data_IF_783621127282
#
_entry.id   IF_783621127282
#
_cell.length_a   1.000
_cell.length_b   1.000
_cell.length_c   1.000
_cell.angle_alpha   90.00
_cell.angle_beta   90.00
_cell.angle_gamma   90.00
#
_symmetry.space_group_name_H-M   'P 1'
#
loop_
_entity.id
_entity.type
_entity.pdbx_description
1 polymer ?
#
# COMPACT_ATOMS: atom_id res chain seq x y z
N UNK A 1 -15.14 -28.51 6.74
CA UNK A 1 -15.14 -28.69 5.68
C UNK A 1 -14.92 -29.80 5.38
N UNK A 2 -15.72 -30.33 4.60
CA UNK A 2 -15.05 -31.91 4.16
C UNK A 2 -13.82 -32.25 2.89
N UNK A 3 -12.89 -32.97 3.32
CA UNK A 3 -12.07 -33.23 2.60
C UNK A 3 -12.61 -33.58 0.65
N UNK A 4 -13.10 -33.78 0.63
CA UNK A 4 -14.14 -33.61 -0.56
C UNK A 4 -14.58 -32.29 -1.04
N UNK A 5 -15.44 -31.26 -0.35
CA UNK A 5 -15.58 -29.96 -0.78
C UNK A 5 -14.04 -29.15 -1.20
N UNK A 6 -13.15 -29.06 0.00
CA UNK A 6 -11.46 -28.52 -0.42
C UNK A 6 -10.89 -29.09 -1.68
N UNK A 7 -10.99 -30.01 -1.83
CA UNK A 7 -10.48 -30.50 -3.28
C UNK A 7 -11.41 -30.43 -4.50
N UNK A 8 -12.70 -30.01 -4.34
CA UNK A 8 -13.45 -29.36 -5.62
C UNK A 8 -13.41 -28.00 -5.38
N UNK A 9 -13.32 -27.48 -4.58
CA UNK A 9 -12.68 -25.87 -4.62
C UNK A 9 -11.35 -25.70 -5.08
N UNK A 10 -10.17 -26.75 -5.15
CA UNK A 10 -9.11 -26.53 -5.44
C UNK A 10 -9.37 -26.67 -7.27
N UNK A 11 -10.07 -28.06 -7.80
CA UNK A 11 -10.39 -27.81 -9.31
C UNK A 11 -10.73 -26.96 -9.72
N UNK A 12 -12.16 -26.77 -9.19
CA UNK A 12 -12.21 -25.23 -9.56
C UNK A 12 -11.53 -24.06 -9.72
N UNK A 13 -10.75 -24.04 -8.70
CA UNK A 13 -9.25 -22.63 -9.00
C UNK A 13 -8.77 -22.96 -9.55
N UNK A 14 -8.50 -23.92 -9.95
CA UNK A 14 -7.49 -24.21 -11.09
C UNK A 14 -8.13 -24.04 -12.40
N UNK A 15 -9.28 -24.40 -12.66
CA UNK A 15 -10.12 -24.19 -14.01
C UNK A 15 -9.90 -22.98 -14.17
N UNK A 16 -10.33 -22.14 -13.53
CA UNK A 16 -10.56 -20.59 -13.54
C UNK A 16 -8.91 -20.24 -14.14
N UNK A 17 -7.73 -20.45 -12.96
CA UNK A 17 -6.32 -20.11 -13.52
C UNK A 17 -6.38 -20.20 -14.83
N UNK A 18 -6.30 -21.39 -15.13
CA UNK A 18 -5.80 -22.01 -16.76
C UNK A 18 -6.68 -20.98 -17.63
N UNK A 19 -8.09 -21.06 -17.34
CA UNK A 19 -8.83 -19.91 -18.47
C UNK A 19 -8.61 -18.67 -18.56
N UNK A 20 -7.65 -18.04 -16.77
CA UNK A 20 -7.91 -16.94 -17.56
C UNK A 20 -6.18 -16.43 -17.88
N UNK A 21 -5.20 -17.63 -17.68
CA UNK A 21 -3.67 -17.39 -17.93
C UNK A 21 -3.30 -17.98 -19.39
N UNK A 22 -4.13 -19.10 -19.54
CA UNK A 22 -3.99 -19.47 -21.01
C UNK A 22 -2.81 -20.65 -20.89
N UNK A 23 -1.73 -19.74 -21.89
CA UNK A 23 -0.24 -21.04 -22.79
C UNK A 23 0.69 -20.16 -21.12
N UNK A 24 0.31 -19.27 -20.62
CA UNK A 24 1.22 -18.85 -18.98
C UNK A 24 0.83 -19.12 -17.72
N UNK A 25 -0.19 -20.45 -17.97
CA UNK A 25 -0.69 -21.11 -17.21
C UNK A 25 0.88 -21.50 -16.10
N UNK A 26 1.29 -22.59 -16.44
CA UNK A 26 2.62 -23.46 -16.02
C UNK A 26 3.48 -22.70 -15.37
N UNK A 27 3.58 -21.33 -16.31
CA UNK A 27 4.42 -20.75 -15.82
C UNK A 27 4.31 -20.01 -14.20
N UNK A 28 3.47 -19.20 -14.21
CA UNK A 28 2.34 -18.54 -12.96
C UNK A 28 2.53 -19.30 -11.54
N UNK A 29 2.24 -21.12 -12.07
CA UNK A 29 2.33 -22.09 -10.77
C UNK A 29 3.82 -22.35 -10.61
N UNK A 30 4.51 -22.44 -11.50
CA UNK A 30 6.28 -22.55 -10.98
C UNK A 30 6.84 -21.60 -10.30
N UNK A 31 6.27 -20.33 -10.77
CA UNK A 31 6.66 -18.77 -9.97
C UNK A 31 6.11 -18.82 -8.38
N UNK A 32 4.56 -19.15 -8.44
CA UNK A 32 4.17 -19.46 -6.86
C UNK A 32 4.91 -20.72 -5.95
N UNK A 33 5.27 -22.04 -6.56
CA UNK A 33 5.79 -22.82 -6.38
C UNK A 33 6.92 -22.17 -5.66
N UNK A 34 7.71 -21.86 -6.73
CA UNK A 34 9.13 -21.18 -6.17
C UNK A 34 9.46 -19.93 -4.97
N UNK A 35 7.99 -19.39 -4.74
CA UNK A 35 7.84 -18.28 -3.96
C UNK A 35 7.74 -19.03 -2.77
N UNK A 36 6.72 -19.85 -2.76
CA UNK A 36 5.94 -20.93 -1.77
C UNK A 36 7.20 -21.45 -1.38
N UNK A 37 8.04 -22.35 -1.80
CA UNK A 37 9.60 -22.81 -1.18
C UNK A 37 10.40 -22.57 -0.93
N UNK A 38 10.19 -21.01 -0.87
CA UNK A 38 11.46 -20.39 -0.32
C UNK A 38 11.06 -19.19 1.03
N UNK A 39 9.63 -19.33 0.88
CA UNK A 39 9.22 -19.23 2.14
C UNK A 39 9.35 -20.69 3.24
N UNK A 40 8.93 -21.40 2.72
CA UNK A 40 9.04 -22.74 3.71
C UNK A 40 10.76 -22.72 4.12
N UNK A 41 11.71 -22.43 3.06
CA UNK A 41 12.91 -22.29 3.12
C UNK A 41 13.73 -21.83 4.13
N UNK A 42 12.60 -20.25 4.33
CA UNK A 42 13.18 -19.07 5.26
C UNK A 42 12.53 -19.51 6.62
N UNK A 43 11.82 -20.49 6.29
CA UNK A 43 11.21 -21.18 7.75
C UNK A 43 11.52 -22.52 8.34
N UNK A 44 12.45 -22.80 7.68
CA UNK A 44 13.53 -24.56 8.06
C UNK A 44 14.26 -24.25 9.48
N UNK A 45 13.27 -24.09 10.59
CA UNK A 45 13.32 -23.82 11.85
C UNK A 45 12.32 -24.11 12.67
N UNK A 46 12.35 -24.58 13.83
CA UNK A 46 11.56 -23.98 14.59
C UNK A 46 10.89 -23.15 15.70
N UNK A 47 10.27 -22.82 15.83
CA UNK A 47 9.83 -21.44 16.31
C UNK A 47 9.13 -22.00 17.77
N UNK A 48 10.30 -21.14 19.09
CA UNK A 48 10.10 -21.75 20.62
C UNK A 48 10.20 -20.42 21.20
N UNK A 49 8.83 -20.91 22.19
CA UNK A 49 8.58 -19.66 23.48
C UNK A 49 9.65 -19.74 24.37
N UNK A 50 10.59 -19.00 24.71
CA UNK A 50 11.54 -19.09 25.98
C UNK A 50 10.22 -18.65 27.36
N UNK A 51 10.62 -19.32 28.16
CA UNK A 51 10.44 -18.79 29.69
C UNK A 51 9.82 -17.13 30.33
N UNK A 52 10.47 -16.11 28.91
CA UNK A 52 10.03 -15.17 29.23
C UNK A 52 9.29 -14.22 27.78
N UNK A 53 8.66 -15.75 27.28
CA UNK A 53 7.20 -15.51 26.61
C UNK A 53 8.01 -14.52 25.02
N UNK A 54 9.05 -14.87 24.95
CA UNK A 54 9.58 -14.35 23.67
C UNK A 54 9.69 -15.62 22.61
N UNK A 55 9.27 -15.07 21.35
CA UNK A 55 9.76 -16.12 20.39
C UNK A 55 10.80 -16.27 19.86
N UNK A 56 11.84 -16.92 19.49
CA UNK A 56 12.76 -17.45 19.07
C UNK A 56 12.70 -18.27 17.74
N UNK A 57 13.20 -17.87 16.69
CA UNK A 57 13.24 -18.78 15.55
C UNK A 57 14.71 -19.80 15.28
N UNK A 58 14.43 -20.70 15.82
CA UNK A 58 15.80 -22.01 15.71
C UNK A 58 16.28 -22.45 14.29
N UNK A 59 17.57 -22.12 14.25
CA UNK A 59 18.09 -22.64 12.35
C UNK A 59 18.06 -24.39 12.77
N UNK A 60 18.11 -25.19 11.78
CA UNK A 60 18.07 -26.61 11.99
C UNK A 60 18.98 -27.01 13.18
N UNK A 61 20.56 -26.40 13.81
CA UNK A 61 20.99 -26.54 14.17
C UNK A 61 20.42 -26.84 15.82
N UNK A 62 18.87 -25.83 15.78
CA UNK A 62 18.37 -25.24 17.54
C UNK A 62 19.62 -24.18 17.86
N UNK A 63 19.78 -23.44 17.33
CA UNK A 63 20.70 -22.15 17.79
C UNK A 63 19.37 -21.42 16.93
N UNK A 64 19.89 -20.12 17.70
CA UNK A 64 18.60 -18.47 17.60
C UNK A 64 19.63 -18.55 15.84
N UNK A 65 18.80 -18.08 14.95
CA UNK A 65 19.06 -18.07 13.78
C UNK A 65 19.10 -16.25 13.56
N UNK A 66 20.40 -16.29 13.38
CA UNK A 66 20.97 -14.90 13.56
C UNK A 66 20.69 -14.33 12.17
N UNK A 67 20.70 -14.63 11.18
CA UNK A 67 20.48 -14.66 9.37
C UNK A 67 18.92 -14.48 9.47
N UNK A 68 17.89 -14.24 10.19
CA UNK A 68 16.29 -14.51 10.21
C UNK A 68 15.97 -12.98 10.15
N UNK A 69 15.55 -12.38 8.98
CA UNK A 69 15.23 -10.85 9.40
C UNK A 69 14.07 -10.54 10.16
N UNK A 70 13.20 -11.70 10.71
CA UNK A 70 12.40 -11.71 11.80
C UNK A 70 13.10 -11.40 13.35
N UNK A 71 13.77 -12.51 13.29
CA UNK A 71 14.55 -12.41 14.69
C UNK A 71 15.50 -11.45 14.87
N UNK A 72 16.13 -10.44 13.90
CA UNK A 72 17.00 -9.15 14.03
C UNK A 72 16.19 -8.22 14.46
N UNK A 73 14.64 -7.80 14.53
CA UNK A 73 13.81 -7.54 14.72
C UNK A 73 13.26 -7.48 16.39
N UNK A 74 13.49 -8.76 17.00
CA UNK A 74 13.66 -9.05 18.46
C UNK A 74 14.36 -8.81 19.21
N UNK A 75 15.81 -9.16 18.86
CA UNK A 75 16.90 -8.79 19.40
C UNK A 75 17.30 -7.25 19.31
N UNK A 76 16.63 -6.50 18.63
CA UNK A 76 17.08 -4.63 18.93
C UNK A 76 16.44 -4.18 19.75
N UNK A 77 15.01 -4.96 20.46
CA UNK A 77 14.41 -4.26 21.37
C UNK A 77 15.17 -4.81 23.04
N UNK A 78 16.05 -5.51 23.35
CA UNK A 78 16.77 -6.07 24.30
C UNK A 78 17.85 -6.14 24.67
N UNK A 79 18.80 -4.59 24.68
CA UNK A 79 19.52 -4.23 25.50
C UNK A 79 19.43 -3.41 26.33
N UNK A 80 18.83 -3.78 27.79
CA UNK A 80 19.29 -3.61 28.78
C UNK A 80 20.70 -3.93 29.33
N UNK A 81 21.90 -3.09 29.67
CA UNK A 81 22.97 -3.36 30.14
C UNK A 81 23.16 -4.21 31.46
N UNK A 82 23.72 -4.99 32.31
CA UNK A 82 23.45 -5.69 33.84
C UNK A 82 23.76 -3.94 34.22
N UNK A 83 22.81 -4.15 35.09
CA UNK A 83 22.54 -2.98 36.23
C UNK A 83 21.48 -2.10 36.41
N UNK A 84 20.85 -2.36 35.93
CA UNK A 84 19.44 -1.52 35.89
C UNK A 84 18.45 -2.64 36.68
N UNK A 85 17.90 -1.78 37.88
CA UNK A 85 16.33 -2.31 38.73
C UNK A 85 15.39 -2.19 37.51
N UNK A 86 14.51 -3.50 37.22
CA UNK A 86 13.64 -2.90 36.43
C UNK A 86 12.52 -1.76 36.70
N UNK A 87 13.17 -0.93 36.48
CA UNK A 87 12.14 0.12 36.27
C UNK A 87 10.26 0.05 36.49
N UNK A 88 9.89 -0.31 37.50
CA UNK A 88 8.19 -0.02 36.97
C UNK A 88 8.01 0.31 35.65
N UNK A 89 8.01 -0.44 34.36
CA UNK A 89 6.92 0.49 33.44
C UNK A 89 5.85 0.93 33.64
N UNK A 90 5.60 2.19 33.27
CA UNK A 90 4.31 2.60 33.42
C UNK A 90 3.23 1.70 32.87
N UNK A 91 2.21 1.57 34.15
CA UNK A 91 0.97 0.54 33.87
C UNK A 91 0.46 1.01 32.61
N UNK A 92 -0.25 0.32 31.97
CA UNK A 92 -1.16 0.96 30.87
C UNK A 92 -0.53 2.79 30.17
N UNK A 93 0.63 2.56 29.63
CA UNK A 93 0.93 3.09 28.36
C UNK A 93 -0.43 3.85 27.47
N UNK A 94 -0.59 5.02 26.57
CA UNK A 94 -1.09 5.47 25.99
C UNK A 94 -0.14 5.73 24.62
N UNK A 95 -0.63 4.95 23.29
CA UNK A 95 0.27 5.45 22.22
C UNK A 95 0.48 6.96 21.91
N UNK A 96 1.12 7.83 21.16
CA UNK A 96 1.43 9.13 20.98
C UNK A 96 -0.01 10.07 20.64
N UNK A 97 -0.36 8.51 20.09
CA UNK A 97 -2.30 9.23 19.73
C UNK A 97 -3.33 8.86 20.95
N UNK A 98 -2.68 9.01 22.12
CA UNK A 98 -3.01 8.82 23.57
C UNK A 98 -4.01 7.06 23.33
N UNK A 99 -4.42 6.67 22.39
CA UNK A 99 -4.96 5.49 22.12
C UNK A 99 -4.45 4.50 23.30
N UNK A 100 -5.47 3.65 24.35
CA UNK A 100 -4.79 2.64 25.03
C UNK A 100 -4.32 1.45 24.61
N UNK A 101 -2.88 0.79 25.24
CA UNK A 101 -1.88 0.31 24.73
C UNK A 101 -2.69 -1.29 24.60
N UNK A 102 -3.40 -2.40 24.39
CA UNK A 102 -4.09 -3.19 24.28
C UNK A 102 -3.46 -4.36 24.10
N UNK A 103 -3.47 -5.27 24.80
CA UNK A 103 -2.71 -7.05 25.34
C UNK A 103 -3.21 -7.46 23.62
N UNK A 104 -2.36 -7.45 22.49
CA UNK A 104 -2.94 -8.56 21.69
C UNK A 104 -2.72 -7.51 20.59
N UNK A 105 -2.42 -6.18 20.51
CA UNK A 105 -2.44 -5.16 19.38
C UNK A 105 -1.14 -4.72 19.43
N UNK A 106 -0.84 -4.64 18.15
CA UNK A 106 0.87 -4.37 17.67
C UNK A 106 0.58 -2.92 17.40
N UNK A 107 1.36 -1.54 17.57
CA UNK A 107 0.91 -0.42 17.24
C UNK A 107 2.88 -0.72 16.31
N UNK A 108 2.56 -0.20 14.91
CA UNK A 108 3.59 0.23 13.69
C UNK A 108 3.36 1.93 13.48
N UNK A 109 4.52 2.13 12.80
CA UNK A 109 4.45 3.44 12.70
C UNK A 109 2.98 3.45 10.67
N UNK A 110 2.37 4.28 10.62
CA UNK A 110 2.14 4.63 9.03
C UNK A 110 3.30 4.88 7.75
N UNK A 111 2.59 5.46 6.61
CA UNK A 111 3.68 5.98 6.19
C UNK A 111 4.02 6.95 6.36
N UNK A 112 3.48 7.64 6.71
CA UNK A 112 3.51 9.40 7.24
C UNK A 112 4.12 9.47 9.02
N UNK A 113 4.46 8.17 9.58
CA UNK A 113 5.00 7.98 10.73
C UNK A 113 4.07 7.86 12.53
N UNK A 114 2.96 8.13 11.66
CA UNK A 114 1.91 8.00 13.18
C UNK A 114 1.38 6.56 13.77
N UNK A 115 1.31 6.33 14.71
CA UNK A 115 1.71 5.40 15.20
C UNK A 115 0.68 4.92 15.54
N UNK A 116 -0.07 3.83 14.57
CA UNK A 116 -1.55 3.07 14.44
C UNK A 116 -1.59 1.59 14.97
N UNK A 117 -3.26 1.47 15.13
CA UNK A 117 -3.40 -0.34 15.87
C UNK A 117 -3.06 -1.30 14.27
N UNK A 118 -2.19 -2.17 14.79
CA UNK A 118 -1.98 -3.28 13.78
C UNK A 118 -2.04 -4.58 14.26
N UNK A 119 -2.11 -5.91 13.54
CA UNK A 119 -2.44 -6.81 14.34
C UNK A 119 -1.12 -8.01 14.01
N UNK A 120 -0.62 -8.58 14.56
CA UNK A 120 -0.04 -10.19 14.16
C UNK A 120 -0.49 -10.99 13.45
N UNK A 121 0.24 -11.80 12.42
CA UNK A 121 -0.61 -12.71 11.64
C UNK A 121 -1.20 -13.74 12.78
N UNK A 122 -0.82 -14.34 13.59
CA UNK A 122 -1.57 -15.58 14.58
C UNK A 122 -2.44 -14.88 15.46
N UNK A 123 -2.38 -13.75 15.75
CA UNK A 123 -3.36 -13.02 16.63
C UNK A 123 -4.52 -12.56 15.83
N UNK A 124 -4.47 -12.39 14.43
CA UNK A 124 -5.78 -11.38 13.55
C UNK A 124 -6.90 -11.69 13.87
N UNK A 125 -7.02 -13.27 13.72
CA UNK A 125 -8.89 -13.92 13.69
C UNK A 125 -9.09 -13.31 15.55
N UNK A 126 -8.37 -13.47 16.63
CA UNK A 126 -8.53 -13.55 17.38
C UNK A 126 -9.38 -11.89 17.74
N UNK A 127 -10.32 -12.08 18.79
CA UNK A 127 -11.36 -10.57 19.02
C UNK A 127 -11.50 -9.26 17.72
N UNK A 128 -11.63 -10.05 16.94
CA UNK A 128 -11.90 -8.71 15.54
C UNK A 128 -12.74 -8.06 15.58
N UNK A 129 -13.58 -8.10 16.32
CA UNK A 129 -14.53 -7.44 16.67
C UNK A 129 -13.74 -5.66 18.17
N UNK A 130 -12.75 -6.33 18.82
CA UNK A 130 -12.26 -5.52 19.03
C UNK A 130 -11.63 -4.48 19.08
N UNK A 131 -10.57 -5.37 17.89
CA UNK A 131 -9.88 -4.92 17.13
C UNK A 131 -10.37 -3.73 16.28
N UNK A 132 -11.71 -3.82 15.60
CA UNK A 132 -12.65 -2.91 14.76
C UNK A 132 -12.30 -1.99 15.34
N UNK A 133 -13.31 -1.86 16.47
CA UNK A 133 -13.36 -0.59 17.13
C UNK A 133 -12.01 -0.13 17.86
N UNK A 134 -11.00 -0.72 17.82
CA UNK A 134 -9.86 0.17 18.13
C UNK A 134 -9.56 0.74 16.95
N UNK A 135 -9.44 0.18 15.56
CA UNK A 135 -8.74 0.76 14.24
C UNK A 135 -9.78 2.31 14.54
N UNK A 136 -11.23 2.22 14.29
CA UNK A 136 -12.43 2.99 14.16
C UNK A 136 -11.93 4.18 14.64
N UNK A 137 -11.79 4.02 16.65
CA UNK A 137 -11.27 4.97 17.25
C UNK A 137 -10.03 5.61 17.22
N UNK A 138 -8.97 4.72 16.28
CA UNK A 138 -7.71 5.21 16.05
C UNK A 138 -7.48 6.25 14.78
N UNK A 139 -8.73 5.78 13.95
CA UNK A 139 -8.87 6.61 12.62
C UNK A 139 -9.70 8.24 12.98
N UNK A 140 -10.63 8.16 13.91
CA UNK A 140 -11.18 9.41 14.46
C UNK A 140 -9.75 10.01 14.93
N UNK A 141 -9.10 9.39 15.84
CA UNK A 141 -8.30 10.38 16.47
C UNK A 141 -7.23 10.74 16.04
N UNK A 142 -6.99 10.06 14.76
CA UNK A 142 -5.57 10.74 13.70
C UNK A 142 -6.19 12.21 12.66
N UNK A 143 -7.91 12.01 12.45
CA UNK A 143 -7.98 13.17 12.16
C UNK A 143 -7.45 14.60 12.35
N UNK A 144 -7.46 14.87 13.55
CA UNK A 144 -6.85 16.58 14.16
C UNK A 144 -5.37 16.17 13.68
N UNK A 145 -4.88 14.96 13.73
CA UNK A 145 -3.26 15.11 13.71
C UNK A 145 -3.01 15.43 11.99
N UNK A 146 -3.72 14.80 11.14
CA UNK A 146 -3.42 14.44 9.38
C UNK A 146 -3.57 16.10 9.22
N UNK A 147 -4.84 16.69 10.01
CA UNK A 147 -5.05 18.42 9.48
C UNK A 147 -3.99 19.17 9.62
N UNK A 148 -3.27 18.93 10.92
CA UNK A 148 -1.90 19.60 10.92
C UNK A 148 -0.75 19.38 10.09
N UNK A 149 -0.75 18.26 9.65
CA UNK A 149 0.40 17.74 8.29
C UNK A 149 0.00 18.38 7.02
N UNK A 150 -1.29 18.88 6.72
CA UNK A 150 -1.76 19.28 5.50
C UNK A 150 -1.19 20.51 5.33
N UNK A 151 -0.67 21.07 3.95
CA UNK A 151 -0.11 21.86 3.52
C UNK A 151 -0.16 22.24 1.92
N UNK A 152 -0.16 23.42 1.47
CA UNK A 152 0.01 23.89 0.31
C UNK A 152 1.34 24.20 -0.44
N UNK A 153 2.41 24.37 1.09
CA UNK A 153 3.90 24.76 0.51
C UNK A 153 4.16 23.78 -0.07
N UNK A 154 5.14 24.34 -1.22
CA UNK A 154 5.61 23.50 -2.37
C UNK A 154 7.40 23.34 -1.72
N UNK A 155 7.88 22.39 -1.15
CA UNK A 155 9.50 22.44 -1.16
C UNK A 155 10.23 21.70 -2.30
N UNK A 156 11.11 21.95 -2.14
CA UNK A 156 12.12 21.25 -3.33
C UNK A 156 12.75 19.71 -2.57
N UNK A 157 12.76 19.02 -3.87
CA UNK A 157 12.64 17.52 -3.29
C UNK A 157 13.96 16.80 -3.66
N UNK A 158 15.23 16.73 -2.72
CA UNK A 158 16.67 16.53 -2.75
C UNK A 158 16.09 14.73 -3.65
N UNK A 159 16.49 14.56 -4.76
CA UNK A 159 17.19 13.18 -4.84
C UNK A 159 18.09 12.50 -4.02
N UNK A 160 17.82 11.45 -3.43
CA UNK A 160 18.80 10.47 -2.74
C UNK A 160 20.14 10.13 -4.24
N UNK A 161 21.08 9.95 -3.70
CA UNK A 161 22.45 9.16 -4.66
C UNK A 161 21.49 7.54 -4.99
N UNK A 162 22.06 7.45 -6.17
CA UNK A 162 22.06 5.83 -6.78
C UNK A 162 23.49 5.16 -6.17
N UNK A 163 23.59 4.52 -5.28
CA UNK A 163 24.94 3.98 -5.22
C UNK A 163 24.93 2.24 -4.61
N UNK A 164 25.40 1.18 -4.27
CA UNK A 164 25.95 0.01 -3.95
C UNK A 164 24.98 -0.42 -3.27
N UNK A 165 24.57 0.25 -2.14
CA UNK A 165 23.65 0.15 -1.39
C UNK A 165 21.97 -0.11 -1.49
N UNK A 166 21.93 0.66 -2.93
CA UNK A 166 20.74 0.68 -3.62
C UNK A 166 20.37 -0.47 -4.52
N UNK A 167 21.92 -0.81 -5.42
CA UNK A 167 21.33 -2.11 -5.88
C UNK A 167 21.81 -3.36 -5.09
N UNK A 168 22.53 -3.21 -3.85
CA UNK A 168 22.46 -4.30 -2.94
C UNK A 168 20.63 -4.77 -2.33
N UNK A 169 20.36 -3.33 -2.12
CA UNK A 169 18.61 -3.68 -1.99
C UNK A 169 17.83 -4.09 -2.74
N UNK A 170 18.08 -3.58 -4.17
CA UNK A 170 17.41 -4.00 -5.14
C UNK A 170 17.41 -5.80 -5.67
N UNK A 171 18.57 -6.46 -5.65
CA UNK A 171 19.10 -7.48 -5.42
C UNK A 171 18.04 -8.13 -4.11
N UNK A 172 18.55 -7.79 -2.90
CA UNK A 172 17.52 -8.64 -2.11
C UNK A 172 16.15 -8.11 -2.16
N UNK A 173 15.30 -7.22 -2.56
CA UNK A 173 13.84 -6.51 -2.54
C UNK A 173 13.22 -7.26 -3.81
N UNK A 174 13.71 -7.83 -4.96
CA UNK A 174 13.49 -8.54 -6.03
C UNK A 174 14.05 -9.63 -6.44
N UNK A 175 12.90 -10.75 -6.21
CA UNK A 175 13.37 -11.71 -6.36
C UNK A 175 13.99 -12.04 -7.87
N UNK A 176 15.08 -13.28 -7.98
CA UNK A 176 15.16 -13.56 -9.40
C UNK A 176 15.90 -12.36 -10.48
N UNK A 177 16.00 -11.00 -9.45
CA UNK A 177 16.73 -10.27 -10.67
C UNK A 177 17.95 -10.24 -10.79
N UNK A 178 18.27 -10.09 -12.49
CA UNK A 178 19.63 -10.35 -12.22
C UNK A 178 20.14 -9.40 -12.46
N UNK A 179 21.73 -8.95 -12.18
CA UNK A 179 22.27 -7.21 -12.45
C UNK A 179 21.96 -7.17 -13.41
N UNK A 180 22.17 -7.60 -14.88
CA UNK A 180 22.11 -6.33 -16.08
C UNK A 180 20.24 -5.99 -15.81
N UNK A 181 19.30 -7.02 -14.88
CA UNK A 181 17.91 -6.16 -15.01
C UNK A 181 17.58 -4.98 -14.01
N UNK A 182 18.48 -5.01 -12.90
CA UNK A 182 18.90 -4.36 -11.80
C UNK A 182 19.46 -2.96 -12.17
N UNK A 183 20.16 -2.66 -13.50
CA UNK A 183 21.01 -1.91 -13.99
C UNK A 183 20.17 -1.32 -14.94
N UNK A 184 19.41 -1.95 -15.78
CA UNK A 184 18.28 -1.85 -17.24
C UNK A 184 17.51 -0.91 -15.66
N UNK A 185 16.58 -1.29 -15.03
CA UNK A 185 15.56 -0.51 -13.83
C UNK A 185 16.29 0.32 -13.00
N UNK A 186 17.36 0.45 -12.80
CA UNK A 186 18.14 1.50 -12.44
C UNK A 186 18.05 2.93 -13.45
N UNK A 187 18.58 2.34 -14.58
CA UNK A 187 18.45 3.35 -16.35
C UNK A 187 17.15 3.76 -16.25
N UNK A 188 16.38 2.90 -16.39
CA UNK A 188 14.78 3.52 -16.50
C UNK A 188 14.12 4.35 -15.43
N UNK A 189 14.60 3.66 -14.67
CA UNK A 189 13.76 4.86 -13.58
C UNK A 189 14.65 6.73 -13.28
N UNK A 190 16.13 6.49 -13.91
CA UNK A 190 16.60 7.93 -13.89
C UNK A 190 16.01 8.83 -15.04
N UNK A 191 15.43 8.09 -15.89
CA UNK A 191 14.65 8.98 -17.00
C UNK A 191 13.26 9.25 -16.46
N UNK A 192 12.58 8.47 -15.50
CA UNK A 192 11.26 8.72 -14.99
C UNK A 192 11.47 9.55 -14.04
N UNK A 193 12.83 9.47 -13.58
CA UNK A 193 13.00 11.12 -11.98
C UNK A 193 13.13 12.10 -13.57
N UNK A 194 13.77 12.15 -14.16
CA UNK A 194 14.53 13.58 -15.09
C UNK A 194 13.45 13.72 -15.69
N UNK A 195 11.98 13.45 -15.71
CA UNK A 195 11.32 13.62 -16.60
C UNK A 195 10.05 14.67 -15.95
N UNK A 196 9.97 13.74 -14.67
CA UNK A 196 9.55 14.55 -13.59
C UNK A 196 10.30 15.74 -13.04
N UNK A 197 11.26 15.78 -12.70
CA UNK A 197 12.04 16.51 -12.23
C UNK A 197 11.96 17.98 -13.61
N UNK A 198 11.83 17.48 -14.29
CA UNK A 198 11.82 18.65 -15.59
C UNK A 198 10.11 19.42 -15.41
N UNK A 199 8.95 18.45 -15.46
CA UNK A 199 7.97 18.55 -15.61
C UNK A 199 6.88 18.78 -14.31
N UNK A 200 6.88 18.10 -13.46
CA UNK A 200 6.03 18.09 -12.31
C UNK A 200 6.18 19.33 -11.90
N UNK A 201 6.67 20.25 -11.86
CA UNK A 201 6.77 21.46 -10.70
C UNK A 201 5.26 22.61 -11.50
N UNK A 202 5.43 22.24 -12.53
CA UNK A 202 4.36 23.30 -13.75
C UNK A 202 3.30 22.64 -13.23
N UNK A 203 3.21 21.10 -13.54
CA UNK A 203 1.61 20.12 -12.87
C UNK A 203 1.55 20.60 -11.30
N UNK A 204 2.26 20.43 -10.22
CA UNK A 204 2.10 21.02 -8.99
C UNK A 204 1.73 22.22 -8.47
N UNK A 205 2.18 23.34 -9.35
CA UNK A 205 1.88 24.74 -9.28
C UNK A 205 0.14 24.56 -9.73
N UNK A 206 -0.19 23.70 -10.90
CA UNK A 206 -1.72 23.77 -11.55
C UNK A 206 -2.71 23.08 -10.12
N UNK A 207 -2.25 22.30 -9.88
CA UNK A 207 -2.69 21.28 -9.00
C UNK A 207 -2.70 21.70 -7.93
N UNK A 208 -1.69 22.28 -7.21
CA UNK A 208 -1.72 23.14 -5.91
C UNK A 208 -2.67 24.35 -5.48
N UNK A 209 -2.37 25.23 -6.97
CA UNK A 209 -3.29 26.72 -7.35
C UNK A 209 -4.86 26.19 -7.08
N UNK A 210 -5.52 25.17 -8.05
CA UNK A 210 -6.72 24.85 -8.17
C UNK A 210 -7.06 24.35 -6.81
N UNK A 211 -6.77 23.08 -5.78
CA UNK A 211 -6.68 23.18 -4.57
C UNK A 211 -6.92 24.42 -3.74
N UNK A 212 -5.77 25.17 -3.79
CA UNK A 212 -6.04 26.14 -2.90
C UNK A 212 -7.43 26.86 -2.80
N UNK A 213 -7.74 27.35 -4.41
CA UNK A 213 -8.76 28.19 -5.28
C UNK A 213 -10.36 27.95 -4.08
N UNK A 214 -10.27 26.84 -3.94
CA UNK A 214 -11.22 26.35 -2.61
C UNK A 214 -11.14 25.97 -1.22
N UNK A 215 -10.28 25.94 -0.94
CA UNK A 215 -9.89 26.08 0.52
C UNK A 215 -9.49 24.70 0.68
N UNK A 216 -9.24 24.11 -0.19
CA UNK A 216 -8.45 22.67 -0.06
C UNK A 216 -6.84 22.60 0.39
N UNK A 217 -6.54 21.58 0.46
CA UNK A 217 -5.13 21.46 1.21
C UNK A 217 -4.72 19.92 0.72
N UNK A 218 -3.08 20.07 0.61
CA UNK A 218 -1.81 18.68 0.00
C UNK A 218 -1.90 17.61 1.09
N UNK A 219 -1.81 16.69 0.90
CA UNK A 219 -1.48 15.72 2.00
C UNK A 219 -0.40 14.99 1.21
N UNK A 220 0.94 14.91 2.24
CA UNK A 220 2.29 14.65 1.74
C UNK A 220 3.17 14.90 0.65
N UNK A 221 2.82 16.17 0.51
CA UNK A 221 3.36 16.88 -1.12
C UNK A 221 4.98 16.97 -1.11
N UNK A 222 5.48 16.39 -0.13
CA UNK A 222 7.29 16.40 -0.28
C UNK A 222 7.50 15.10 -0.40
N UNK A 223 6.77 14.04 -0.92
CA UNK A 223 7.29 12.83 -1.59
C UNK A 223 6.26 12.78 -2.58
N UNK A 224 5.77 13.72 -3.64
CA UNK A 224 5.15 13.94 -4.70
C UNK A 224 6.19 13.64 -5.72
N UNK A 225 7.52 12.62 -5.55
CA UNK A 225 8.11 12.22 -6.59
C UNK A 225 8.55 10.63 -6.02
N UNK A 226 8.64 9.78 -6.84
CA UNK A 226 8.84 8.48 -6.70
C UNK A 226 10.32 8.88 -6.74
N UNK A 227 11.38 8.12 -6.26
CA UNK A 227 13.21 8.06 -6.14
C UNK A 227 13.50 6.78 -6.97
N UNK A 228 14.30 6.94 -7.66
CA UNK A 228 15.04 5.81 -8.32
C UNK A 228 15.01 4.35 -7.63
N UNK A 229 15.40 4.38 -6.55
CA UNK A 229 15.16 3.16 -5.77
C UNK A 229 13.80 2.27 -5.98
N UNK A 230 12.56 3.27 -5.51
CA UNK A 230 10.97 2.86 -5.64
C UNK A 230 10.84 2.41 -7.22
N UNK A 231 11.41 3.27 -8.11
CA UNK A 231 10.84 2.94 -9.24
C UNK A 231 11.53 1.54 -10.14
N UNK A 232 12.88 1.61 -10.08
CA UNK A 232 13.76 0.29 -10.43
C UNK A 232 13.06 -0.94 -9.87
N UNK A 233 12.90 -0.70 -8.46
CA UNK A 233 11.92 -2.06 -7.72
C UNK A 233 11.12 -2.13 -8.27
N UNK A 234 10.13 -1.19 -8.58
CA UNK A 234 8.95 -1.66 -8.92
C UNK A 234 8.83 -1.96 -10.80
N UNK A 235 9.85 -1.01 -11.35
CA UNK A 235 9.71 -1.83 -12.96
C UNK A 235 10.21 -3.48 -13.17
N UNK A 236 11.00 -3.48 -12.47
CA UNK A 236 11.59 -5.16 -11.85
C UNK A 236 10.78 -6.14 -11.92
N UNK A 237 10.17 -5.72 -10.65
CA UNK A 237 9.50 -6.96 -9.75
C UNK A 237 8.03 -7.27 -10.80
N UNK A 238 7.73 -5.77 -11.51
CA UNK A 238 6.09 -5.76 -12.97
C UNK A 238 6.84 -6.81 -14.02
N UNK A 239 8.12 -6.46 -14.14
CA UNK A 239 8.62 -6.93 -15.42
C UNK A 239 8.48 -8.55 -15.29
N UNK A 240 9.47 -8.95 -14.35
CA UNK A 240 9.07 -10.37 -13.64
C UNK A 240 7.91 -10.94 -13.32
N UNK A 241 6.87 -10.34 -12.91
CA UNK A 241 5.90 -10.71 -12.87
C UNK A 241 5.27 -11.63 -13.97
N UNK A 242 4.97 -13.26 -13.45
CA UNK A 242 4.76 -13.66 -14.68
C UNK A 242 2.97 -13.66 -14.91
N UNK A 243 2.40 -12.54 -14.21
CA UNK A 243 0.38 -12.47 -14.12
C UNK A 243 0.43 -11.09 -15.32
N UNK A 244 2.03 -10.21 -15.02
CA UNK A 244 1.74 -9.02 -16.39
C UNK A 244 2.78 -9.58 -17.84
N UNK A 245 1.95 -9.30 -18.65
CA UNK A 245 2.27 -9.33 -20.08
C UNK A 245 3.89 -8.12 -20.62
N UNK A 246 4.74 -8.27 -19.48
CA UNK A 246 6.03 -7.62 -19.69
C UNK A 246 7.00 -8.38 -20.46
N UNK A 247 6.74 -10.04 -19.89
CA UNK A 247 7.81 -11.50 -20.30
C UNK A 247 9.60 -10.85 -20.10
N UNK A 248 9.23 -10.42 -18.55
CA UNK A 248 11.13 -10.41 -17.99
C UNK A 248 11.55 -8.80 -18.71
N UNK A 249 10.90 -7.83 -19.47
CA UNK A 249 11.27 -6.69 -20.26
C UNK A 249 10.91 -5.28 -19.40
N UNK A 250 12.07 -4.71 -18.37
CA UNK A 250 12.28 -4.13 -17.50
C UNK A 250 11.82 -2.55 -18.08
N UNK A 251 11.83 -2.23 -19.32
CA UNK A 251 11.73 -1.29 -19.44
C UNK A 251 10.16 -0.98 -20.62
N UNK A 252 9.84 -2.00 -21.22
CA UNK A 252 8.58 -1.76 -20.90
C UNK A 252 7.34 -1.88 -19.41
N UNK A 253 8.30 -2.90 -18.75
CA UNK A 253 7.20 -2.23 -17.11
C UNK A 253 7.23 -0.85 -16.51
N UNK A 254 8.65 -0.41 -16.80
CA UNK A 254 8.74 1.20 -16.66
C UNK A 254 7.91 2.29 -17.04
N UNK A 255 7.55 1.99 -18.37
CA UNK A 255 7.08 2.54 -19.28
C UNK A 255 5.22 2.54 -18.77
N UNK A 256 4.83 1.91 -18.24
CA UNK A 256 3.85 1.54 -17.42
C UNK A 256 4.06 2.03 -16.06
N UNK A 257 4.50 2.53 -15.56
CA UNK A 257 4.62 2.63 -14.20
C UNK A 257 3.75 4.19 -14.46
N UNK A 258 2.63 4.76 -13.59
CA UNK A 258 1.57 5.19 -13.41
C UNK A 258 1.68 6.26 -12.01
N UNK A 259 2.57 6.09 -11.17
CA UNK A 259 2.93 6.90 -10.18
C UNK A 259 4.25 7.09 -9.58
N UNK A 260 5.02 7.64 -10.92
CA UNK A 260 6.00 8.34 -10.73
C UNK A 260 6.14 9.31 -10.36
N UNK A 261 4.97 10.46 -10.61
CA UNK A 261 4.27 11.17 -9.93
C UNK A 261 3.30 10.98 -9.27
N UNK A 262 3.18 11.54 -7.94
CA UNK A 262 1.93 11.13 -7.18
C UNK A 262 1.33 12.15 -6.28
N UNK A 263 0.12 12.56 -6.32
CA UNK A 263 -0.46 13.76 -5.69
C UNK A 263 -1.92 13.28 -4.83
N UNK A 264 -1.83 13.99 -3.41
CA UNK A 264 -3.33 13.64 -2.34
C UNK A 264 -3.35 14.70 -2.69
N UNK A 265 -4.59 15.32 -2.88
CA UNK A 265 -5.53 16.42 -2.35
C UNK A 265 -6.55 16.17 -1.84
N UNK A 266 -6.98 16.76 -0.40
CA UNK A 266 -7.80 17.24 0.35
C UNK A 266 -8.73 17.88 0.57
N UNK A 267 -9.89 17.69 0.61
CA UNK A 267 -10.73 18.96 0.59
C UNK A 267 -11.91 18.32 2.08
N UNK A 268 -12.23 19.36 2.44
CA UNK A 268 -13.54 18.78 3.55
C UNK A 268 -14.57 18.78 2.24
N UNK A 269 -15.60 17.76 3.28
CA UNK A 269 -17.18 17.13 2.79
C UNK A 269 -17.44 18.09 1.58
N UNK A 270 -17.72 19.14 1.99
CA UNK A 270 -18.62 20.46 1.16
C UNK A 270 -17.69 20.90 -0.25
N UNK A 271 -16.68 20.83 -0.05
CA UNK A 271 -16.06 21.29 -0.88
C UNK A 271 -15.43 19.95 -1.95
N UNK A 272 -15.47 18.88 -1.77
CA UNK A 272 -15.04 17.44 -2.25
C UNK A 272 -14.82 17.37 -3.70
N UNK A 273 -16.51 17.69 -3.96
CA UNK A 273 -16.71 17.62 -5.78
C UNK A 273 -16.23 18.32 -6.54
N UNK A 274 -16.57 19.41 -5.95
CA UNK A 274 -15.79 21.18 -6.54
C UNK A 274 -14.34 21.01 -6.81
N UNK A 275 -13.58 20.17 -5.83
CA UNK A 275 -12.44 20.01 -5.78
C UNK A 275 -11.87 19.42 -6.97
N UNK A 276 -12.43 18.43 -6.96
CA UNK A 276 -12.16 17.12 -8.11
C UNK A 276 -12.22 17.96 -9.17
N UNK A 277 -13.21 18.82 -9.68
CA UNK A 277 -13.93 19.40 -11.46
C UNK A 277 -12.42 20.32 -11.16
N UNK A 278 -12.36 21.30 -10.30
CA UNK A 278 -11.21 22.38 -10.64
C UNK A 278 -10.16 21.62 -10.78
N UNK A 279 -9.52 20.91 -9.87
CA UNK A 279 -8.04 20.05 -10.24
C UNK A 279 -8.09 19.55 -11.59
N UNK A 280 -9.30 18.61 -12.07
CA UNK A 280 -9.36 18.44 -13.12
C UNK A 280 -9.24 19.51 -14.55
N UNK A 281 -10.27 20.21 -14.42
CA UNK A 281 -10.39 21.21 -14.72
C UNK A 281 -8.89 22.08 -15.38
N UNK A 282 -7.63 22.61 -14.17
CA UNK A 282 -6.77 23.03 -14.38
C UNK A 282 -5.75 22.09 -14.93
N UNK A 283 -5.63 20.73 -14.76
CA UNK A 283 -5.06 19.75 -15.79
C UNK A 283 -5.04 19.85 -17.27
N UNK A 284 -6.55 19.89 -17.69
CA UNK A 284 -7.27 19.73 -18.68
C UNK A 284 -6.94 21.12 -19.65
N UNK A 285 -6.56 21.96 -19.06
CA UNK A 285 -6.38 23.50 -19.54
C UNK A 285 -4.86 23.53 -19.87
N UNK A 286 -3.81 22.20 -19.43
CA UNK A 286 -2.19 21.93 -19.98
C UNK A 286 -2.39 20.53 -20.70
N UNK A 287 -3.73 20.44 -21.09
CA UNK A 287 -3.42 19.79 -22.27
C UNK A 287 -3.33 18.18 -21.56
N UNK A 288 -3.47 18.02 -20.66
CA UNK A 288 -3.22 16.73 -19.81
C UNK A 288 -4.85 16.12 -19.61
N UNK A 289 -4.65 14.91 -19.65
CA UNK A 289 -6.24 14.33 -19.63
C UNK A 289 -6.37 13.14 -18.50
N UNK A 290 -7.70 13.20 -17.68
CA UNK A 290 -8.07 11.93 -17.04
C UNK A 290 -7.78 10.93 -17.77
N UNK A 291 -6.60 9.64 -17.41
CA UNK A 291 -6.83 8.34 -18.38
C UNK A 291 -7.82 7.31 -17.42
N UNK A 292 -8.06 7.43 -16.47
CA UNK A 292 -8.68 6.45 -15.62
C UNK A 292 -9.03 7.54 -14.40
N UNK A 293 -10.56 7.29 -13.56
CA UNK A 293 -11.18 7.29 -12.74
C UNK A 293 -11.46 6.24 -11.78
N UNK A 294 -11.96 6.11 -10.88
CA UNK A 294 -11.72 5.01 -9.49
C UNK A 294 -12.43 6.15 -8.28
N UNK A 295 -13.64 5.63 -8.39
CA UNK A 295 -14.19 5.98 -7.16
C UNK A 295 -15.00 4.90 -6.10
N UNK A 296 -13.79 4.92 -5.18
CA UNK A 296 -13.94 3.91 -4.09
C UNK A 296 -15.25 4.13 -3.32
N UNK A 297 -15.82 5.47 -2.78
CA UNK A 297 -17.30 5.42 -2.02
C UNK A 297 -17.99 4.99 -2.90
N UNK A 298 -18.09 5.09 -4.36
CA UNK A 298 -19.58 4.13 -4.62
C UNK A 298 -19.45 2.41 -4.20
N UNK A 299 -18.38 1.96 -3.97
CA UNK A 299 -18.52 0.50 -3.64
C UNK A 299 -19.07 0.57 -2.27
N UNK A 300 -18.90 1.37 -1.62
CA UNK A 300 -19.73 1.31 0.04
C UNK A 300 -21.21 1.64 -0.29
N UNK A 301 -21.94 2.47 -1.16
CA UNK A 301 -23.37 2.46 -1.71
C UNK A 301 -23.82 1.23 -1.82
N UNK A 302 -23.17 0.53 -2.46
CA UNK A 302 -23.64 -1.07 -2.96
C UNK A 302 -23.87 -2.12 -2.80
N UNK A 303 -23.32 -1.89 -1.34
CA UNK A 303 -23.57 -3.11 0.28
C UNK A 303 -24.70 -3.19 0.59
N UNK A 304 -25.63 -3.72 -0.79
CA UNK A 304 -27.04 -4.34 -0.58
C UNK A 304 -26.99 -5.72 -0.19
N UNK A 305 -25.98 -6.42 0.05
CA UNK A 305 -25.20 -8.01 -0.16
C UNK A 305 -25.62 -8.83 -1.33
N UNK A 306 -26.16 -8.36 -2.39
CA UNK A 306 -25.72 -8.89 -3.80
C UNK A 306 -24.53 -9.61 -4.20
N UNK A 307 -24.41 -10.43 -4.27
CA UNK A 307 -23.73 -11.12 -5.09
C UNK A 307 -23.05 -10.68 -6.28
N UNK A 308 -21.38 -10.63 -5.74
CA UNK A 308 -20.17 -10.45 -6.76
C UNK A 308 -20.08 -8.90 -6.96
N UNK A 309 -19.95 -7.89 -5.90
CA UNK A 309 -19.97 -6.49 -5.88
C UNK A 309 -18.86 -6.37 -4.72
N UNK A 310 -17.35 -5.89 -4.84
CA UNK A 310 -16.16 -6.19 -3.41
C UNK A 310 -16.87 -4.97 -3.56
N UNK A 311 -16.79 -5.13 -1.72
CA UNK A 311 -17.27 -4.33 -0.68
C UNK A 311 -15.72 -3.32 -0.59
N UNK A 312 -15.61 -1.86 -1.02
CA UNK A 312 -14.77 -1.01 -0.57
C UNK A 312 -13.64 -0.97 0.42
N UNK A 313 -12.45 -1.03 0.48
CA UNK A 313 -11.08 -1.15 1.45
C UNK A 313 -10.94 0.09 1.83
N UNK A 314 -11.27 1.46 1.08
CA UNK A 314 -11.28 2.01 1.71
C UNK A 314 -11.70 3.46 0.74
N UNK A 315 -11.99 4.29 0.94
CA UNK A 315 -12.98 5.39 0.43
C UNK A 315 -12.02 6.85 -0.24
N UNK A 316 -11.62 6.92 -1.64
CA UNK A 316 -11.22 7.99 -1.87
C UNK A 316 -11.51 7.96 -3.43
N UNK A 317 -11.42 9.09 -3.81
CA UNK A 317 -11.23 8.94 -5.35
C UNK A 317 -10.02 8.99 -6.30
N UNK A 318 -9.72 7.99 -6.90
CA UNK A 318 -8.31 7.97 -7.53
C UNK A 318 -7.85 8.16 -8.97
N UNK A 319 -7.77 9.12 -9.43
CA UNK A 319 -7.34 9.02 -10.83
C UNK A 319 -5.89 8.95 -11.25
N UNK A 320 -5.98 8.74 -12.50
CA UNK A 320 -4.66 8.96 -13.11
C UNK A 320 -4.92 9.69 -14.58
N UNK A 321 -3.55 10.63 -14.71
CA UNK A 321 -3.70 11.13 -15.46
C UNK A 321 -2.82 11.42 -16.63
N UNK A 322 -2.70 11.73 -17.60
CA UNK A 322 -1.80 11.22 -18.90
C UNK A 322 -1.37 13.04 -19.62
N UNK A 323 -0.37 13.12 -19.62
CA UNK A 323 0.16 14.28 -20.05
C UNK A 323 0.39 14.31 -21.94
N UNK A 324 0.34 15.62 -22.47
CA UNK A 324 0.01 15.16 -23.71
C UNK A 324 1.21 14.42 -24.50
N UNK A 325 2.22 13.85 -23.72
CA UNK A 325 3.45 13.09 -24.48
C UNK A 325 3.52 11.67 -24.08
N UNK A 326 2.22 11.55 -22.98
CA UNK A 326 1.94 9.57 -22.62
C UNK A 326 2.36 9.23 -21.49
N UNK A 327 2.88 10.57 -20.54
CA UNK A 327 3.38 10.05 -19.03
C UNK A 327 2.37 10.14 -18.43
N UNK A 328 2.51 9.03 -17.71
CA UNK A 328 1.05 8.89 -16.56
C UNK A 328 1.06 9.20 -15.61
N UNK A 329 0.44 9.77 -14.46
CA UNK A 329 0.73 10.09 -13.01
C UNK A 329 -0.55 10.13 -11.99
N UNK A 330 -0.53 9.94 -10.89
CA UNK A 330 -1.54 9.76 -9.68
C UNK A 330 -2.35 10.27 -9.14
N UNK A 331 -3.81 11.07 -9.10
CA UNK A 331 -4.17 12.12 -7.89
C UNK A 331 -5.06 11.13 -7.40
N UNK A 332 -4.72 11.70 -5.69
CA UNK A 332 -5.83 10.93 -5.04
C UNK A 332 -6.72 12.18 -4.28
N UNK A 333 -7.93 11.90 -4.36
CA UNK A 333 -8.78 13.08 -3.29
C UNK A 333 -9.69 12.60 -2.38
N UNK A 334 -9.36 12.45 -1.50
CA UNK A 334 -9.87 12.25 -0.03
C UNK A 334 -10.32 13.70 0.88
N UNK A 335 -11.03 12.95 1.55
CA UNK A 335 -11.49 13.88 3.20
C UNK A 335 -10.26 13.52 4.08
N UNK A 336 -10.67 14.26 5.08
CA UNK A 336 -9.02 14.50 6.46
C UNK A 336 -9.85 13.04 6.82
N UNK A 337 -11.36 12.40 7.06
CA UNK A 337 -11.80 11.35 7.64
C UNK A 337 -10.97 10.02 6.94
N UNK A 338 -10.98 10.55 5.15
CA UNK A 338 -10.82 9.14 4.54
C UNK A 338 -9.27 9.40 4.40
N UNK A 339 -8.56 10.13 4.61
CA UNK A 339 -7.67 10.09 5.43
C UNK A 339 -6.33 9.30 5.83
N UNK A 340 -7.20 9.37 7.00
CA UNK A 340 -6.67 9.28 8.58
C UNK A 340 -7.48 7.43 8.57
N UNK A 341 -8.34 6.95 8.22
CA UNK A 341 -8.55 5.91 7.73
C UNK A 341 -7.90 4.88 6.96
N UNK A 342 -7.20 5.61 5.58
CA UNK A 342 -6.20 5.15 4.63
C UNK A 342 -4.97 4.75 5.75
N UNK A 343 -4.79 5.82 6.81
CA UNK A 343 -3.29 5.53 7.01
C UNK A 343 -3.48 4.36 8.39
N UNK A 344 -4.52 3.98 9.00
CA UNK A 344 -4.43 2.92 9.73
C UNK A 344 -4.84 2.32 9.18
N UNK A 345 -5.39 1.82 7.97
CA UNK A 345 -5.05 0.46 7.38
C UNK A 345 -3.93 0.29 6.42
N UNK A 346 -3.48 1.43 6.19
CA UNK A 346 -1.96 0.98 5.34
C UNK A 346 -0.98 -0.37 5.54
N UNK A 347 -0.74 -0.29 7.16
CA UNK A 347 0.22 -1.45 7.63
C UNK A 347 -0.61 -2.97 7.16
N UNK A 348 -2.23 -2.71 7.68
CA UNK A 348 -2.75 -3.83 6.62
C UNK A 348 -2.46 -3.81 5.41
N UNK A 349 -2.90 -3.20 4.82
CA UNK A 349 -2.87 -3.31 2.99
C UNK A 349 -1.58 -3.52 2.45
N UNK A 350 -0.10 -3.29 3.52
CA UNK A 350 0.96 -3.67 2.66
C UNK A 350 0.58 -5.28 3.37
N UNK A 351 0.67 -5.89 4.40
CA UNK A 351 0.54 -7.40 4.92
C UNK A 351 -0.34 -8.18 3.68
N UNK A 352 -1.61 -7.52 3.45
CA UNK A 352 -2.18 -8.09 1.66
C UNK A 352 -1.75 -8.23 0.54
N UNK A 353 -0.01 -7.81 0.75
CA UNK A 353 0.92 -7.77 -0.67
C UNK A 353 1.72 -8.82 -0.25
N UNK A 354 1.92 -9.53 1.23
CA UNK A 354 2.47 -10.31 0.70
C UNK A 354 2.29 -11.75 0.75
N UNK A 355 3.37 -13.01 0.18
CA UNK A 355 2.95 -13.74 -0.36
C UNK A 355 1.85 -14.94 0.04
N UNK A 356 1.66 -14.84 1.49
CA UNK A 356 0.33 -15.42 2.48
C UNK A 356 -0.95 -14.91 1.44
N UNK A 357 -0.57 -13.81 0.79
CA UNK A 357 -1.98 -12.94 0.87
C UNK A 357 -3.01 -13.64 -0.45
N UNK A 358 -1.96 -14.70 -1.32
CA UNK A 358 -3.15 -15.73 -2.11
C UNK A 358 -4.34 -16.39 -1.38
N UNK A 359 -4.09 -16.86 -0.11
CA UNK A 359 -5.27 -17.74 0.80
C UNK A 359 -6.10 -16.57 1.17
N UNK A 360 -7.66 -16.81 0.80
CA UNK A 360 -8.85 -16.38 1.06
C UNK A 360 -8.75 -16.31 2.99
N UNK A 361 -8.31 -17.30 3.50
CA UNK A 361 -8.65 -16.99 4.71
C UNK A 361 -7.31 -15.99 5.48
N UNK A 362 -6.51 -15.41 4.85
CA UNK A 362 -4.90 -15.05 5.41
C UNK A 362 -5.94 -13.46 5.12
N UNK A 363 -6.49 -13.09 3.97
CA UNK A 363 -6.71 -11.97 3.36
C UNK A 363 -8.43 -11.90 3.65
N UNK A 364 -9.12 -12.12 4.26
CA UNK A 364 -10.70 -11.87 4.38
C UNK A 364 -10.63 -10.82 5.60
N UNK A 365 -9.73 -11.85 6.53
CA UNK A 365 -9.99 -10.57 7.79
C UNK A 365 -9.30 -9.58 8.13
N UNK A 366 -8.59 -9.43 7.39
CA UNK A 366 -7.99 -7.99 6.90
C UNK A 366 -8.72 -7.39 6.03
N UNK A 367 -9.18 -7.50 5.02
CA UNK A 367 -10.36 -6.84 3.76
C UNK A 367 -11.37 -6.37 4.92
N UNK A 368 -11.90 -7.31 5.89
CA UNK A 368 -12.55 -6.96 7.04
C UNK A 368 -12.40 -5.62 7.46
N UNK A 369 -11.54 -5.80 8.39
CA UNK A 369 -11.22 -4.81 9.05
C UNK A 369 -10.64 -3.59 8.34
N UNK A 370 -10.36 -3.38 6.98
CA UNK A 370 -10.07 -2.26 5.80
C UNK A 370 -11.07 -1.51 5.65
N UNK A 371 -12.52 -2.62 5.51
CA UNK A 371 -13.66 -2.00 5.21
C UNK A 371 -14.58 -1.37 6.62
N UNK A 372 -14.62 -2.36 7.50
CA UNK A 372 -14.77 -1.56 9.00
C UNK A 372 -14.21 -0.16 9.41
N UNK A 373 -13.18 -0.58 9.17
CA UNK A 373 -12.24 1.23 9.77
C UNK A 373 -11.97 2.24 8.61
N UNK A 374 -12.83 1.90 7.32
CA UNK A 374 -13.52 2.67 6.18
C UNK A 374 -14.59 3.38 5.77
N UNK A 375 -15.67 2.48 7.13
CA UNK A 375 -17.00 2.27 7.29
C UNK A 375 -17.66 3.59 7.96
N UNK A 376 -16.70 4.19 8.78
CA UNK A 376 -17.00 5.57 9.27
C UNK A 376 -16.81 6.49 8.75
N UNK A 377 -15.68 6.50 7.37
CA UNK A 377 -15.46 7.73 7.07
C UNK A 377 -16.82 8.41 6.15
N UNK A 378 -17.65 9.67 6.38
CA UNK A 378 -18.58 9.92 5.94
C UNK A 378 -18.37 10.22 4.33
N UNK A 379 -19.38 10.23 3.20
CA UNK A 379 -19.14 10.47 2.20
C UNK A 379 -19.79 11.73 1.58
N UNK A 380 -18.60 12.33 1.15
CA UNK A 380 -18.54 13.84 1.00
C UNK A 380 -19.68 14.32 0.16
N UNK A 381 -20.07 15.52 -0.12
CA UNK A 381 -21.54 15.73 -1.08
C UNK A 381 -21.04 16.12 -2.33
N UNK A 382 -21.68 15.21 -3.52
CA UNK A 382 -21.72 14.72 -4.57
C UNK A 382 -20.21 14.19 -5.06
N UNK A 383 -19.90 13.34 -4.39
CA UNK A 383 -18.88 12.21 -4.87
C UNK A 383 -19.38 11.51 -5.24
N UNK A 384 -20.56 10.97 -5.12
CA UNK A 384 -21.50 10.11 -6.49
C UNK A 384 -21.64 10.25 -8.18
N UNK A 385 -21.39 11.55 -7.79
CA UNK A 385 -21.69 12.44 -9.43
C UNK A 385 -20.38 12.53 -9.81
N UNK A 386 -19.37 12.15 -9.21
CA UNK A 386 -18.21 11.81 -10.25
C UNK A 386 -17.93 10.02 -10.61
N UNK A 387 -18.00 10.00 -12.00
CA UNK A 387 -18.05 8.95 -12.72
C UNK A 387 -16.92 7.75 -12.66
N UNK A 388 -16.73 6.98 -12.52
CA UNK A 388 -16.14 6.05 -12.97
C UNK A 388 -15.51 5.41 -14.42
N UNK A 389 -14.62 5.69 -14.64
CA UNK A 389 -14.08 5.29 -16.30
C UNK A 389 -12.26 5.40 -16.36
N UNK A 390 -11.91 4.46 -17.61
CA UNK A 390 -10.96 4.19 -17.78
C UNK A 390 -11.13 4.36 -19.43
N UNK A 391 -9.86 4.93 -20.17
CA UNK A 391 -9.77 5.22 -21.30
C UNK A 391 -9.66 4.70 -22.41
N UNK A 392 -10.38 4.21 -23.30
CA UNK A 392 -10.77 3.03 -24.06
C UNK A 392 -11.57 1.87 -23.91
N UNK A 393 -12.33 2.26 -22.66
CA UNK A 393 -13.22 1.61 -22.27
C UNK A 393 -14.72 2.50 -23.26
N UNK A 394 -15.48 1.35 -23.78
CA UNK A 394 -16.79 1.81 -24.47
C UNK A 394 -17.53 2.92 -23.42
N UNK A 395 -17.64 4.09 -24.46
CA UNK A 395 -18.23 4.96 -23.79
C UNK A 395 -17.51 6.39 -23.58
N UNK A 396 -16.25 6.27 -23.26
CA UNK A 396 -15.61 7.13 -23.36
C UNK A 396 -14.76 7.91 -24.71
N UNK A 397 -14.90 8.82 -24.71
CA UNK A 397 -14.72 9.73 -26.09
C UNK A 397 -13.97 10.60 -25.85
#
# INVERSE_FOLDING_TARGET
>A
MSDKKIEEFKQRREQRLRQRYGADYEAVVAYKERRAARLDAADKGRWVTTEKDHRIHLNEKGEPDKGNPHVISVMKGGRGGPGTKPSKGPASGTTGLGLPKIKGVTYKKSESGFEVPTFDEATFTDNIEEKKAIARKAAKKLIPEIKKTLSTEVKSINRPEVNDETRAYLKNAVEGATPEQIEKGLQEADKIYAYWEKNEPAITDAVVGAVKEIGGTMYGLDNRRKFDKSLAKKAIADALDPTLKYNGDVAKAAGDIKDGARYTAVFDSDNFSEGYKRVKGALEKMGIKEYRCKNFFTQYRDQDGSEGKKIGEQKSVQCVFETPDGQKFELQFHTPESMAAKEVNHPTYKQKKEPASEYKEYNEPRSRFMRDTSSVVPDPKGVFDIEEHKRGETGYK
#
